data_IF_071694789561
#
_entry.id   IF_071694789561
#
_cell.length_a   1.000
_cell.length_b   1.000
_cell.length_c   1.000
_cell.angle_alpha   90.00
_cell.angle_beta   90.00
_cell.angle_gamma   90.00
#
_symmetry.space_group_name_H-M   'P 1'
#
loop_
_entity.id
_entity.type
_entity.pdbx_description
1 polymer ?
#
# COMPACT_ATOMS: atom_id res chain seq x y z
N UNK A 1 15.10 10.14 -1.30
CA UNK A 1 13.98 9.73 -1.69
C UNK A 1 14.37 9.65 -2.79
N UNK A 2 14.15 8.45 -3.60
CA UNK A 2 13.50 8.00 -5.34
C UNK A 2 12.00 7.98 -4.82
N UNK A 3 11.07 8.90 -5.55
CA UNK A 3 9.87 8.56 -5.91
C UNK A 3 10.47 8.27 -7.64
N UNK A 4 10.39 6.63 -7.89
CA UNK A 4 10.36 6.22 -8.82
C UNK A 4 8.63 5.79 -8.94
N UNK A 5 7.52 6.52 -9.71
CA UNK A 5 6.43 6.11 -9.93
C UNK A 5 6.55 5.06 -11.34
N UNK A 6 6.50 4.26 -10.91
CA UNK A 6 7.17 3.08 -12.39
C UNK A 6 5.56 2.72 -13.07
N UNK A 7 5.57 3.74 -14.32
CA UNK A 7 4.31 3.08 -15.05
C UNK A 7 5.16 2.02 -16.13
N UNK A 8 4.48 1.54 -16.28
CA UNK A 8 4.11 0.40 -17.22
C UNK A 8 3.82 -1.65 -17.22
N UNK A 9 2.54 -1.68 -16.74
CA UNK A 9 1.83 -2.97 -17.09
C UNK A 9 0.15 -2.91 -17.50
N UNK A 10 0.15 -1.86 -18.42
CA UNK A 10 -1.02 -1.90 -19.32
C UNK A 10 -2.34 -1.11 -17.83
N UNK A 11 -1.70 -0.83 -16.60
CA UNK A 11 -2.91 -0.70 -15.82
C UNK A 11 -2.49 1.23 -15.32
N UNK A 12 -2.85 1.50 -16.35
CA UNK A 12 -3.28 3.20 -16.19
C UNK A 12 -4.24 3.19 -14.71
N UNK A 13 -4.25 2.83 -13.90
CA UNK A 13 -5.03 3.02 -12.24
C UNK A 13 -4.08 1.78 -11.37
N UNK A 14 -3.15 1.70 -11.38
CA UNK A 14 -2.43 1.00 -10.11
C UNK A 14 -1.63 1.84 -9.93
N UNK A 15 -0.96 2.26 -8.42
CA UNK A 15 -0.38 3.34 -8.26
C UNK A 15 0.47 2.69 -7.19
N UNK A 16 1.63 2.48 -7.25
CA UNK A 16 3.05 2.05 -6.28
C UNK A 16 3.72 2.81 -5.63
N UNK A 17 3.50 2.61 -4.18
CA UNK A 17 4.92 3.21 -3.54
C UNK A 17 5.75 2.54 -2.72
N UNK A 18 7.19 2.35 -2.64
CA UNK A 18 8.18 2.16 -2.23
C UNK A 18 7.98 2.64 -0.82
N UNK A 19 8.16 1.72 0.13
CA UNK A 19 8.44 2.14 1.83
C UNK A 19 9.50 1.10 1.95
N UNK A 20 10.47 1.68 3.58
CA UNK A 20 11.55 1.03 3.75
C UNK A 20 11.26 -0.43 3.16
N UNK A 21 12.04 -0.08 1.79
CA UNK A 21 12.35 -1.39 0.81
C UNK A 21 11.53 -2.66 0.62
N UNK A 22 10.19 -2.23 0.79
CA UNK A 22 8.68 -2.89 0.63
C UNK A 22 7.76 -1.97 -0.94
N UNK A 23 7.34 -3.06 -1.43
CA UNK A 23 6.31 -1.98 -2.60
C UNK A 23 4.88 -2.34 -2.14
N UNK A 24 4.20 -1.55 -2.02
CA UNK A 24 3.10 -0.95 -1.45
C UNK A 24 2.04 -0.88 -2.95
N UNK A 25 0.71 -1.45 -3.06
CA UNK A 25 -0.05 -0.91 -4.26
C UNK A 25 -1.45 -0.91 -3.93
N UNK A 26 -1.64 0.51 -4.32
CA UNK A 26 -3.46 0.81 -4.75
C UNK A 26 -4.07 0.27 -5.92
N UNK A 27 -4.99 -1.05 -5.67
CA UNK A 27 -5.54 -1.63 -6.85
C UNK A 27 -6.81 -2.05 -6.41
N UNK A 28 -8.02 -0.75 -6.24
CA UNK A 28 -9.11 -0.81 -5.82
C UNK A 28 -10.03 -1.99 -6.78
N UNK A 29 -9.27 -1.95 -8.67
CA UNK A 29 -10.13 -3.02 -9.46
C UNK A 29 -9.34 -4.39 -9.45
N UNK A 30 -7.83 -4.82 -8.72
CA UNK A 30 -7.64 -6.25 -8.46
C UNK A 30 -6.92 -6.70 -10.08
N UNK A 31 -6.30 -5.66 -11.05
CA UNK A 31 -5.71 -5.70 -11.93
C UNK A 31 -4.81 -6.52 -11.62
N UNK A 32 -3.53 -6.42 -10.42
CA UNK A 32 -2.43 -6.89 -10.12
C UNK A 32 -2.76 -8.52 -10.05
N UNK A 33 -4.17 -8.89 -10.21
CA UNK A 33 -4.33 -10.25 -9.28
C UNK A 33 -4.89 -10.49 -7.69
N UNK A 34 -4.39 -12.07 -7.79
CA UNK A 34 -4.43 -12.05 -6.26
C UNK A 34 -2.60 -11.96 -5.87
N UNK A 35 -2.73 -11.24 -5.23
CA UNK A 35 -1.45 -10.98 -3.86
C UNK A 35 -1.27 -11.99 -2.77
N UNK A 36 0.00 -12.44 -2.61
CA UNK A 36 -0.13 -13.19 -1.69
C UNK A 36 1.18 -12.75 -1.02
N UNK A 37 1.34 -12.97 0.02
CA UNK A 37 2.61 -12.64 1.47
C UNK A 37 3.47 -14.43 1.68
N UNK A 38 4.85 -14.13 2.14
CA UNK A 38 5.26 -14.98 1.95
C UNK A 38 4.93 -16.65 2.49
N UNK A 39 4.47 -16.50 3.72
CA UNK A 39 3.71 -17.53 4.58
C UNK A 39 2.35 -18.06 3.61
N UNK A 40 1.83 -17.41 2.64
CA UNK A 40 0.80 -18.02 1.58
C UNK A 40 -0.66 -17.16 2.14
N UNK A 41 -0.74 -15.88 3.19
CA UNK A 41 -1.95 -15.03 3.20
C UNK A 41 -2.20 -14.34 1.61
N UNK A 42 -3.40 -15.06 1.08
CA UNK A 42 -4.28 -13.54 0.15
C UNK A 42 -3.84 -12.32 1.15
N UNK A 43 -3.16 -11.05 0.35
CA UNK A 43 -3.28 -10.21 0.22
C UNK A 43 -4.54 -9.42 -0.17
N UNK A 44 -4.93 -7.87 0.29
CA UNK A 44 -5.86 -7.65 -0.43
C UNK A 44 -6.24 -5.97 -0.04
N UNK A 45 -6.15 -4.83 -0.78
CA UNK A 45 -6.81 -3.91 -0.13
C UNK A 45 -7.88 -3.72 -0.14
N UNK A 46 -7.93 -2.49 0.64
CA UNK A 46 -9.34 -2.06 1.45
C UNK A 46 -9.52 -0.97 1.88
N UNK A 47 -10.77 -0.11 2.38
CA UNK A 47 -10.94 1.23 2.56
C UNK A 47 -11.27 0.60 3.86
N UNK A 48 -11.16 1.52 5.09
CA UNK A 48 -11.54 1.16 6.19
C UNK A 48 -11.99 2.77 6.91
N UNK A 49 -12.69 2.77 8.07
CA UNK A 49 -13.18 4.07 8.75
C UNK A 49 -12.24 4.18 9.82
N UNK A 50 -10.65 4.01 9.53
CA UNK A 50 -9.72 4.42 10.20
C UNK A 50 -8.43 3.53 10.50
N UNK A 51 -7.41 3.82 10.99
CA UNK A 51 -6.38 3.36 11.18
C UNK A 51 -6.49 2.05 11.80
N UNK A 52 -5.63 0.34 11.71
CA UNK A 52 -5.83 -0.65 13.06
C UNK A 52 -5.51 -0.07 13.97
N UNK A 53 -6.11 -0.58 15.32
CA UNK A 53 -5.41 -0.22 16.36
C UNK A 53 -3.84 -0.65 16.67
N UNK A 54 -2.65 0.35 16.95
CA UNK A 54 -1.47 0.27 17.13
C UNK A 54 -0.76 0.57 15.84
N UNK A 55 -1.14 1.41 14.81
CA UNK A 55 -0.60 2.00 13.63
C UNK A 55 -0.58 3.33 14.34
N UNK A 56 1.05 3.61 13.95
CA UNK A 56 1.40 4.67 13.87
C UNK A 56 1.98 5.68 12.88
N UNK A 57 1.18 6.96 12.85
CA UNK A 57 1.63 8.03 11.28
C UNK A 57 3.40 8.00 11.26
N UNK A 58 3.72 8.29 10.10
CA UNK A 58 5.25 8.11 9.97
C UNK A 58 5.80 9.39 9.74
N UNK A 59 4.93 10.45 9.90
CA UNK A 59 5.46 11.78 9.50
C UNK A 59 5.63 11.95 8.17
N UNK A 60 5.47 11.42 7.15
CA UNK A 60 5.62 11.00 5.55
C UNK A 60 4.69 11.37 5.06
N UNK A 61 3.71 12.84 4.78
CA UNK A 61 2.54 13.74 3.88
C UNK A 61 2.54 14.00 2.72
N UNK A 62 1.87 13.78 2.18
CA UNK A 62 1.18 14.13 0.81
C UNK A 62 -0.39 14.56 0.72
N UNK A 63 -0.37 16.28 0.48
CA UNK A 63 -1.89 16.57 0.71
C UNK A 63 -2.49 16.78 1.84
N UNK A 64 -3.69 15.99 2.06
CA UNK A 64 -4.70 15.09 3.28
C UNK A 64 -4.27 13.96 3.58
N UNK A 65 -3.06 13.47 3.16
CA UNK A 65 -2.55 12.12 3.14
C UNK A 65 -1.79 11.77 4.01
N UNK A 66 -1.52 11.14 5.15
CA UNK A 66 -0.36 10.55 5.86
C UNK A 66 0.20 9.07 5.44
N UNK A 67 1.22 8.41 5.14
CA UNK A 67 1.37 7.41 5.41
C UNK A 67 1.79 6.56 6.69
N UNK A 68 1.01 5.91 7.50
CA UNK A 68 0.82 5.35 8.52
C UNK A 68 1.56 4.04 8.61
N UNK A 69 2.01 3.11 9.44
CA UNK A 69 2.45 1.96 9.66
C UNK A 69 2.30 0.96 10.92
N UNK A 70 1.66 -0.41 10.91
CA UNK A 70 1.43 -1.26 11.55
C UNK A 70 2.84 -1.74 12.07
N UNK A 71 3.41 -2.52 13.78
CA UNK A 71 4.45 -3.13 13.29
C UNK A 71 3.93 -4.27 13.48
N UNK A 72 2.57 -4.64 13.69
CA UNK A 72 2.10 -6.59 13.26
C UNK A 72 1.80 -6.64 12.34
N UNK A 73 1.89 -5.86 10.94
CA UNK A 73 1.70 -6.42 9.53
C UNK A 73 2.24 -5.39 8.73
N UNK A 74 3.51 -4.89 8.77
CA UNK A 74 4.59 -3.85 7.86
C UNK A 74 4.77 -4.88 7.00
N UNK A 75 5.24 -6.13 7.04
CA UNK A 75 5.77 -7.22 5.94
C UNK A 75 4.18 -7.07 4.95
N UNK A 76 3.34 -6.76 4.96
CA UNK A 76 2.46 -7.19 4.30
C UNK A 76 1.40 -5.98 3.67
N UNK A 77 1.40 -4.77 4.78
CA UNK A 77 0.58 -3.94 4.43
C UNK A 77 0.94 -2.17 4.65
N UNK A 78 0.81 -1.41 4.07
CA UNK A 78 0.65 -0.20 4.00
C UNK A 78 -0.64 0.73 4.34
N UNK A 79 -0.77 2.14 5.28
CA UNK A 79 -1.49 2.56 5.70
C UNK A 79 -1.50 3.84 5.20
N UNK A 80 -3.14 4.36 4.10
CA UNK A 80 -2.61 5.61 3.67
C UNK A 80 -3.66 6.55 4.51
N UNK A 81 -3.48 7.12 5.48
CA UNK A 81 -4.90 8.16 6.65
C UNK A 81 -4.99 9.25 5.85
N UNK A 82 -6.44 9.55 5.46
CA UNK A 82 -6.47 11.21 5.64
C UNK A 82 -7.01 11.77 6.79
N UNK A 83 -6.86 13.10 6.96
CA UNK A 83 -7.13 13.55 7.80
C UNK A 83 -8.63 13.76 8.43
N UNK A 84 -9.17 13.10 7.37
CA UNK A 84 -10.74 13.12 7.98
C UNK A 84 -10.84 11.75 8.48
N UNK A 85 -9.64 10.68 8.78
CA UNK A 85 -9.84 9.69 9.45
C UNK A 85 -9.77 8.35 8.61
N UNK A 86 -10.29 8.76 7.15
CA UNK A 86 -10.81 7.56 6.59
C UNK A 86 -9.02 6.85 5.86
N UNK A 87 -9.17 5.37 5.77
CA UNK A 87 -7.68 5.08 5.74
C UNK A 87 -7.78 3.85 4.74
N UNK A 88 -7.16 4.27 3.68
CA UNK A 88 -7.08 2.96 2.70
C UNK A 88 -5.58 1.60 3.35
N UNK A 89 -5.80 0.56 2.80
CA UNK A 89 -4.59 -0.27 3.50
C UNK A 89 -4.03 -0.68 2.18
N UNK A 90 -3.21 -1.00 1.91
CA UNK A 90 -2.45 -1.00 0.62
C UNK A 90 -1.45 -2.49 0.62
N UNK A 91 -2.08 -3.65 0.03
CA UNK A 91 -1.08 -4.96 0.23
C UNK A 91 0.30 -4.84 -0.54
N UNK A 92 1.33 -5.40 0.03
CA UNK A 92 2.58 -5.89 -0.09
C UNK A 92 2.58 -6.41 -1.65
N UNK A 93 3.15 -5.74 -3.07
CA UNK A 93 2.80 -6.02 -4.10
C UNK A 93 4.57 -6.03 -4.66
N UNK A 94 5.12 -7.01 -4.19
CA UNK A 94 6.32 -7.26 -5.00
C UNK A 94 6.29 -7.97 -6.46
N UNK A 95 5.74 -7.23 -7.22
CA UNK A 95 5.21 -7.21 -8.59
C UNK A 95 6.52 -7.21 -9.58
N UNK A 96 7.41 -8.01 -9.93
CA UNK A 96 8.65 -7.73 -11.18
C UNK A 96 7.58 -7.48 -12.27
N UNK A 97 7.75 -6.12 -12.84
CA UNK A 97 7.38 -6.26 -14.16
C UNK A 97 8.28 -6.89 -15.04
N UNK A 98 7.72 -8.01 -15.39
CA UNK A 98 8.52 -9.30 -16.10
C UNK A 98 8.24 -8.17 -17.43
N UNK A 99 9.34 -8.23 -18.35
CA UNK A 99 9.50 -7.43 -19.64
C UNK A 99 8.86 -8.42 -21.10
#
# INVERSE_FOLDING_TARGET
>A
MEFQGFKDCGTDKVVFIRFLGRQYAHDPEGRLGTLTAPDGTVLTYAELDGPPAGAEGTGVRHQDQEIWRSSADIENYLYIVYDSGFTQRWPRAEVRCER
#
